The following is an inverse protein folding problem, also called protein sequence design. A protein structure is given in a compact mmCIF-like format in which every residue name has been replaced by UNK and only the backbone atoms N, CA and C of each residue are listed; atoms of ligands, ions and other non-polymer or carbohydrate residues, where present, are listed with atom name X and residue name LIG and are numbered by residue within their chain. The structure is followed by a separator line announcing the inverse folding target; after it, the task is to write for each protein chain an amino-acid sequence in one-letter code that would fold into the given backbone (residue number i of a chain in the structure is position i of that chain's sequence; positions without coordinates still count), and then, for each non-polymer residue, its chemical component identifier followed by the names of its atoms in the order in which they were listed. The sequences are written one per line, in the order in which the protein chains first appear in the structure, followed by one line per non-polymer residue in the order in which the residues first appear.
data_IF_429527873990
#
_entry.id   IF_429527873990
#
_cell.length_a   1.000
_cell.length_b   1.000
_cell.length_c   1.000
_cell.angle_alpha   90.00
_cell.angle_beta   90.00
_cell.angle_gamma   90.00
#
_symmetry.space_group_name_H-M   'P 1'
#
loop_
_entity.id
_entity.type
_entity.pdbx_description
1 polymer ?
#
# COMPACT_ATOMS: atom_id res chain seq x y z
N UNK A 1 -0.76 3.38 13.40
CA UNK A 1 -1.44 2.78 12.34
C UNK A 1 -0.24 1.99 11.48
N UNK A 2 -0.68 1.08 10.56
CA UNK A 2 0.15 0.67 9.63
C UNK A 2 -0.80 0.79 8.32
N UNK A 3 0.07 1.05 7.48
CA UNK A 3 -0.61 1.44 6.26
C UNK A 3 -0.09 -0.02 5.41
N UNK A 4 -1.42 -1.04 4.32
CA UNK A 4 -0.67 -1.93 3.41
C UNK A 4 -0.47 -1.42 2.33
N UNK A 5 1.06 -1.36 1.46
CA UNK A 5 1.24 -1.04 0.71
C UNK A 5 0.37 -1.79 -0.74
N UNK A 6 0.54 -1.79 -1.84
CA UNK A 6 -0.62 -2.44 -2.87
C UNK A 6 -0.30 -4.04 -3.18
N UNK A 7 1.05 -4.14 -2.92
CA UNK A 7 1.48 -5.49 -3.02
C UNK A 7 0.57 -6.66 -1.81
N UNK A 8 0.87 -5.80 -0.43
CA UNK A 8 0.07 -6.48 0.42
C UNK A 8 -1.39 -6.86 0.33
N UNK A 9 -2.17 -5.48 -0.27
CA UNK A 9 -3.46 -5.36 -0.30
C UNK A 9 -4.13 -6.64 -1.57
N UNK A 10 -3.16 -6.18 -2.71
CA UNK A 10 -3.24 -7.57 -3.73
C UNK A 10 -2.64 -8.76 -3.16
N UNK A 11 -2.33 -8.89 -2.69
CA UNK A 11 -2.00 -10.51 -2.02
C UNK A 11 -3.15 -10.88 -1.07
N UNK A 12 -4.20 -10.16 -0.24
CA UNK A 12 -5.08 -10.40 0.19
C UNK A 12 -6.27 -10.69 -0.32
N UNK A 13 -6.11 -10.38 -1.73
CA UNK A 13 -7.54 -10.68 -2.77
C UNK A 13 -7.55 -11.89 -3.81
N UNK A 14 -6.52 -12.69 -3.57
CA UNK A 14 -6.34 -13.91 -3.69
C UNK A 14 -7.12 -15.09 -3.67
N UNK A 15 -7.56 -16.05 -3.85
CA UNK A 15 -8.10 -17.15 -3.76
C UNK A 15 -7.38 -17.70 -2.32
N UNK A 16 -6.16 -18.17 -2.43
CA UNK A 16 -5.40 -18.91 -1.23
C UNK A 16 -4.57 -18.21 -0.66
N UNK A 17 -4.72 -16.50 0.02
CA UNK A 17 -3.64 -15.59 0.75
C UNK A 17 -2.22 -15.82 1.00
N UNK A 18 -0.95 -15.95 0.99
CA UNK A 18 -0.17 -16.31 1.42
C UNK A 18 -0.55 -16.32 3.25
N UNK A 19 0.24 -17.42 3.86
CA UNK A 19 -0.39 -18.05 5.01
C UNK A 19 0.81 -16.86 6.13
N UNK A 20 2.03 -16.98 5.71
CA UNK A 20 2.13 -16.01 6.37
C UNK A 20 2.20 -14.33 6.47
N UNK A 21 1.60 -13.99 5.44
CA UNK A 21 0.62 -12.95 5.33
C UNK A 21 -0.42 -12.73 6.41
N UNK A 22 -1.31 -13.30 6.20
CA UNK A 22 -2.39 -13.56 6.89
C UNK A 22 -2.19 -14.25 8.27
N UNK A 23 -0.97 -14.60 8.75
CA UNK A 23 -0.75 -14.76 10.12
C UNK A 23 -0.26 -13.38 10.77
N UNK A 24 0.49 -12.59 9.95
CA UNK A 24 0.97 -11.41 10.22
C UNK A 24 -0.28 -10.46 10.51
N UNK A 25 -1.30 -10.40 9.90
CA UNK A 25 -1.93 -9.37 9.54
C UNK A 25 -3.15 -9.36 10.88
N UNK A 26 -3.19 -11.10 11.15
CA UNK A 26 -4.38 -11.63 12.19
C UNK A 26 -3.42 -11.33 13.97
N UNK A 27 -2.59 -10.36 13.91
CA UNK A 27 -1.80 -10.20 14.46
C UNK A 27 -2.04 -8.74 15.27
N UNK A 28 -2.59 -7.83 14.10
CA UNK A 28 -2.90 -6.12 14.17
C UNK A 28 -4.34 -6.26 14.45
N UNK A 29 -3.82 -5.03 15.36
CA UNK A 29 -5.37 -4.35 15.78
C UNK A 29 -6.29 -4.16 14.26
N UNK A 30 -7.53 -4.88 14.10
CA UNK A 30 -8.28 -4.12 13.23
C UNK A 30 -8.52 -2.93 12.78
N UNK A 31 -8.29 -2.37 13.62
CA UNK A 31 -8.32 -0.67 13.60
C UNK A 31 -7.58 0.06 13.40
N UNK A 32 -6.17 -0.28 13.53
CA UNK A 32 -5.24 -0.03 13.23
C UNK A 32 -4.59 0.14 11.81
N UNK A 33 -5.09 -0.94 10.66
CA UNK A 33 -5.11 -1.58 9.85
C UNK A 33 -5.51 -0.36 8.91
N UNK A 34 -4.83 -0.03 8.01
CA UNK A 34 -5.36 1.29 6.68
C UNK A 34 -4.49 1.00 5.61
N UNK A 35 -4.95 1.62 4.84
CA UNK A 35 -4.25 1.58 2.87
C UNK A 35 -4.53 3.01 2.44
N UNK A 36 -4.37 3.12 1.36
CA UNK A 36 -4.13 4.58 0.38
C UNK A 36 -5.29 4.91 -0.57
N UNK A 37 -5.13 6.05 -0.92
CA UNK A 37 -5.79 6.30 -1.94
C UNK A 37 -5.27 6.00 -3.62
N UNK A 38 -3.69 5.81 -3.02
CA UNK A 38 -3.06 5.42 -4.50
C UNK A 38 -3.16 4.23 -4.52
N UNK A 39 -3.34 3.19 -3.57
CA UNK A 39 -3.22 2.09 -3.58
C UNK A 39 -5.18 1.70 -4.39
N UNK A 40 -5.77 2.19 -4.25
CA UNK A 40 -6.84 2.05 -4.65
C UNK A 40 -6.96 2.30 -6.25
N UNK A 41 -6.12 3.19 -6.80
CA UNK A 41 -5.94 3.90 -7.98
C UNK A 41 -4.97 3.09 -8.99
N UNK A 42 -4.13 2.00 -8.06
CA UNK A 42 -2.94 1.32 -8.92
C UNK A 42 -3.83 0.00 -8.97
N UNK A 43 -4.84 -0.20 -8.17
CA UNK A 43 -5.55 -2.10 -8.14
C UNK A 43 -6.90 -1.80 -9.04
N UNK A 44 -7.18 -0.94 -8.95
CA UNK A 44 -8.31 -0.10 -10.17
C UNK A 44 -8.43 -0.47 -10.87
N UNK A 45 -6.75 0.51 -11.78
CA UNK A 45 -6.37 0.75 -12.65
C UNK A 45 -5.73 -0.96 -13.12
N UNK A 46 -4.98 -1.38 -12.58
CA UNK A 46 -4.62 -2.78 -12.96
C UNK A 46 -5.75 -4.04 -13.35
N UNK A 47 -7.18 -4.20 -12.84
CA UNK A 47 -8.19 -4.63 -12.91
C UNK A 47 -9.20 -4.08 -14.37
N UNK A 48 -8.65 -3.01 -14.50
CA UNK A 48 -9.73 -2.50 -15.89
C UNK A 48 -8.78 -2.70 -16.83
N UNK A 49 -7.25 -3.23 -16.60
CA UNK A 49 -6.73 -2.88 -17.83
C UNK A 49 -6.98 -4.58 -18.43
N UNK A 50 -7.26 -5.55 -17.11
CA UNK A 50 -7.16 -6.95 -17.58
C UNK A 50 -8.11 -6.85 -19.09
N UNK A 51 -7.90 -8.26 -19.23
CA UNK A 51 -9.10 -8.70 -20.33
C UNK A 51 -10.59 -9.24 -19.47
N UNK A 52 -11.35 -9.22 -19.91
CA UNK A 52 -12.95 -9.54 -19.20
C UNK A 52 -12.64 -11.18 -19.15
N UNK A 53 -12.70 -11.54 -17.95
CA UNK A 53 -12.68 -12.80 -17.67
C UNK A 53 -13.71 -13.37 -15.98
N UNK A 54 -13.68 -14.76 -15.52
CA UNK A 54 -14.01 -14.87 -14.26
C UNK A 54 -13.01 -14.44 -13.17
N UNK A 55 -11.77 -14.75 -13.84
CA UNK A 55 -10.71 -14.05 -12.65
C UNK A 55 -10.56 -12.71 -12.25
N UNK A 56 -10.89 -12.13 -13.44
CA UNK A 56 -11.39 -10.50 -13.61
C UNK A 56 -11.92 -9.81 -12.49
N UNK A 57 -13.19 -10.87 -12.78
CA UNK A 57 -14.24 -10.20 -12.09
C UNK A 57 -14.39 -10.82 -10.50
N UNK A 58 -13.75 -11.95 -9.91
CA UNK A 58 -13.06 -12.86 -9.02
C UNK A 58 -12.56 -11.64 -7.82
N UNK A 59 -11.46 -11.22 -8.67
CA UNK A 59 -10.74 -9.64 -7.91
C UNK A 59 -11.77 -8.70 -7.74
N UNK A 60 -11.73 -7.90 -8.88
CA UNK A 60 -13.00 -7.12 -8.81
C UNK A 60 -13.52 -7.20 -6.97
N UNK A 61 -14.87 -8.17 -7.45
CA UNK A 61 -15.31 -8.68 -6.00
C UNK A 61 -14.54 -8.95 -4.88
N UNK A 62 -12.90 -9.35 -4.47
CA UNK A 62 -12.21 -9.62 -3.63
C UNK A 62 -11.70 -8.51 -3.44
N UNK A 63 -11.46 -7.06 -4.17
CA UNK A 63 -11.46 -6.15 -4.03
C UNK A 63 -12.06 -5.19 -3.12
N UNK A 64 -13.45 -4.83 -3.89
CA UNK A 64 -14.77 -4.55 -3.58
C UNK A 64 -14.81 -4.62 -1.71
N UNK A 65 -15.20 -6.23 -1.77
CA UNK A 65 -15.17 -6.68 -0.13
C UNK A 65 -14.44 -5.93 0.75
N UNK A 66 -12.59 -5.78 0.56
CA UNK A 66 -11.78 -5.50 1.09
C UNK A 66 -12.05 -3.94 1.75
N UNK A 67 -12.23 -3.01 0.50
CA UNK A 67 -12.69 -1.22 0.70
C UNK A 67 -13.45 -1.68 1.78
N UNK A 68 -14.63 -2.11 1.18
CA UNK A 68 -15.87 -2.31 2.22
C UNK A 68 -15.25 -1.98 3.56
N UNK A 69 -14.54 -3.31 3.93
CA UNK A 69 -13.98 -3.66 5.53
C UNK A 69 -13.08 -2.50 6.06
N UNK A 70 -12.27 -1.96 5.14
CA UNK A 70 -11.55 -0.97 5.60
C UNK A 70 -12.35 0.33 6.12
N UNK A 71 -13.19 0.78 5.22
CA UNK A 71 -14.50 1.56 5.48
C UNK A 71 -13.82 3.08 5.55
N UNK A 72 -13.06 3.82 6.42
CA UNK A 72 -12.94 5.33 7.02
C UNK A 72 -11.24 5.14 6.49
N UNK A 73 -10.80 3.50 6.75
CA UNK A 73 -9.25 3.80 6.47
C UNK A 73 -8.54 3.71 5.64
N UNK A 74 -8.76 4.54 5.06
CA UNK A 74 -8.34 4.89 3.59
C UNK A 74 -7.75 6.09 3.40
N UNK A 75 -6.23 6.19 3.61
CA UNK A 75 -5.42 7.21 4.07
C UNK A 75 -5.50 7.93 2.38
N UNK A 76 -6.14 9.51 2.66
CA UNK A 76 -5.80 9.82 0.91
C UNK A 76 -4.42 10.90 0.68
N UNK A 77 -4.27 10.89 -0.43
CA UNK A 77 -2.75 11.42 -0.72
C UNK A 77 -3.60 13.65 -0.66
N UNK A 78 -3.10 13.79 0.56
CA UNK A 78 -3.87 15.49 1.14
C UNK A 78 -2.57 16.83 0.43
N UNK A 79 -2.45 17.39 1.57
CA UNK A 79 -1.57 18.53 0.84
C UNK A 79 -0.80 17.71 2.05
N UNK A 80 -0.73 17.97 3.07
CA UNK A 80 0.80 16.91 4.03
C UNK A 80 1.42 16.17 3.45
N UNK A 81 0.34 14.71 2.54
CA UNK A 81 1.34 13.76 2.18
C UNK A 81 1.59 14.21 0.50
N UNK A 82 1.42 15.21 0.27
CA UNK A 82 2.45 15.60 -1.07
C UNK A 82 3.54 16.43 -0.70
N UNK A 83 3.21 17.45 0.24
CA UNK A 83 4.54 18.08 0.75
C UNK A 83 5.76 16.96 1.15
N UNK A 84 5.65 16.35 1.76
CA UNK A 84 6.28 15.18 2.43
C UNK A 84 6.89 14.35 0.67
N UNK A 85 5.83 13.88 0.47
CA UNK A 85 6.48 13.40 -1.11
C UNK A 85 7.30 14.26 -1.63
N UNK A 86 7.40 15.32 -2.31
CA UNK A 86 8.06 16.21 -2.76
C UNK A 86 9.24 16.18 -2.31
N UNK A 87 9.24 16.58 -0.75
CA UNK A 87 10.98 16.73 -0.01
C UNK A 87 11.56 15.09 0.04
N UNK A 88 10.56 14.13 -0.39
CA UNK A 88 11.71 12.69 -1.00
C UNK A 88 11.99 12.59 -1.88
N UNK A 89 11.16 13.29 -2.68
CA UNK A 89 11.57 12.68 -4.22
C UNK A 89 12.71 13.86 -4.58
N UNK A 90 13.03 15.04 -4.12
CA UNK A 90 14.16 15.99 -4.32
C UNK A 90 15.31 15.59 -3.41
N UNK A 91 14.97 14.51 -2.18
CA UNK A 91 16.21 14.10 -1.63
C UNK A 91 16.51 13.04 -2.52
N UNK A 92 15.55 12.26 -2.95
CA UNK A 92 16.02 11.24 -4.13
C UNK A 92 16.63 11.96 -5.11
N UNK A 93 16.07 12.52 -5.82
CA UNK A 93 16.74 12.89 -7.32
C UNK A 93 18.63 13.43 -6.84
N UNK A 94 18.45 13.98 -5.67
CA UNK A 94 19.65 14.55 -5.20
C UNK A 94 20.33 13.69 -5.25
N UNK A 95 20.69 12.27 -4.61
CA UNK A 95 21.00 11.25 -4.82
C UNK A 95 21.57 10.16 -6.09
N UNK A 96 20.89 10.95 -7.07
CA UNK A 96 20.64 9.98 -7.93
C UNK A 96 20.13 8.74 -8.12
N UNK A 97 18.53 9.00 -7.27
CA UNK A 97 17.60 7.24 -6.89
C UNK A 97 16.98 7.70 -7.13
N UNK A 98 16.09 6.77 -8.79
CA UNK A 98 15.04 6.96 -9.18
C UNK A 98 14.20 5.78 -8.06
N UNK A 99 13.15 6.29 -7.81
CA UNK A 99 11.90 5.33 -7.61
C UNK A 99 10.61 6.01 -8.18
N UNK A 100 9.70 5.26 -8.26
CA UNK A 100 8.94 5.27 -9.02
C UNK A 100 7.47 5.97 -8.08
N UNK A 101 6.91 7.24 -9.11
CA UNK A 101 6.32 8.19 -8.47
C UNK A 101 5.01 7.71 -7.43
N UNK A 102 4.36 6.63 -7.78
CA UNK A 102 3.41 6.14 -7.07
C UNK A 102 3.83 5.84 -5.75
N UNK A 103 4.72 4.89 -5.74
CA UNK A 103 5.66 4.45 -4.30
C UNK A 103 6.06 6.10 -3.49
N UNK A 104 6.33 7.08 -4.21
CA UNK A 104 6.50 8.34 -3.47
C UNK A 104 5.85 8.60 -3.02
N UNK A 105 4.63 8.49 -3.36
CA UNK A 105 2.97 8.86 -3.10
C UNK A 105 2.60 8.59 -2.18
N UNK A 106 3.02 7.03 -1.87
CA UNK A 106 2.40 6.05 -0.81
C UNK A 106 3.53 6.78 0.32
N UNK A 107 4.47 6.93 0.14
CA UNK A 107 5.92 6.94 1.04
C UNK A 107 5.00 8.31 1.33
N UNK A 108 4.71 8.96 0.84
CA UNK A 108 4.07 10.79 1.78
C UNK A 108 3.54 10.77 2.21
N UNK A 109 2.15 9.85 2.30
CA UNK A 109 0.86 9.79 2.96
C UNK A 109 1.90 9.23 4.48
N UNK A 110 2.45 7.88 3.93
CA UNK A 110 2.71 6.87 5.45
C UNK A 110 3.70 8.17 6.57
N UNK A 111 4.58 8.85 5.72
CA UNK A 111 5.46 9.58 6.74
C UNK A 111 4.77 10.63 7.06
N UNK A 112 3.78 11.22 6.58
CA UNK A 112 3.17 12.40 6.72
C UNK A 112 2.15 12.27 8.21
N UNK A 113 1.88 10.72 8.32
CA UNK A 113 1.11 10.45 9.39
C UNK A 113 1.72 9.69 10.53
N UNK A 114 3.20 9.30 10.46
CA UNK A 114 3.70 8.72 11.55
C UNK A 114 3.28 7.51 11.13
N UNK A 115 3.61 6.78 10.18
CA UNK A 115 2.41 5.56 10.33
C UNK A 115 3.36 4.86 9.85
N UNK A 116 3.55 2.71 10.17
CA UNK A 116 4.30 1.96 9.89
C UNK A 116 3.67 1.31 8.64
N UNK A 117 4.72 0.91 7.41
CA UNK A 117 4.46 1.11 6.25
C UNK A 117 4.29 -1.14 5.83
N UNK A 118 3.87 -1.52 5.57
CA UNK A 118 3.81 -3.18 5.53
C UNK A 118 3.72 -3.09 3.85
N UNK A 119 4.77 -3.61 3.09
CA UNK A 119 5.31 -3.79 1.88
C UNK A 119 6.03 -4.91 1.58
N UNK A 120 6.48 -5.62 0.51
CA UNK A 120 7.50 -6.52 0.30
C UNK A 120 8.60 -5.43 -0.72
N UNK A 121 8.00 -4.81 -1.03
CA UNK A 121 9.57 -3.49 -1.74
C UNK A 121 10.33 -3.11 -0.92
N UNK A 122 11.06 -3.41 0.00
CA UNK A 122 11.63 -2.68 1.26
C UNK A 122 12.75 -1.81 0.36
N UNK A 123 13.64 -1.88 -0.60
CA UNK A 123 14.67 -1.88 -1.46
C UNK A 123 14.05 0.24 -1.58
N UNK A 124 12.34 -0.20 -2.19
CA UNK A 124 12.06 1.15 -2.58
C UNK A 124 11.66 1.90 -1.27
N UNK A 125 11.35 1.60 -0.34
CA UNK A 125 11.04 2.28 1.35
C UNK A 125 12.28 2.65 2.48
N UNK A 126 13.57 2.32 2.20
CA UNK A 126 14.73 2.09 2.86
C UNK A 126 15.23 3.21 3.15
N UNK A 127 14.43 4.52 2.62
CA UNK A 127 15.42 5.95 2.89
C UNK A 127 13.79 6.51 3.93
N UNK A 128 12.72 5.58 3.89
CA UNK A 128 11.87 6.46 4.93
C UNK A 128 11.95 6.42 6.43
N UNK A 129 11.81 8.01 7.06
CA UNK A 129 11.98 8.28 8.45
C UNK A 129 10.92 7.35 9.63
N UNK A 130 10.08 6.25 8.94
CA UNK A 130 8.89 5.67 9.74
C UNK A 130 9.31 4.18 9.30
N UNK A 131 8.83 3.21 10.53
CA UNK A 131 8.93 1.49 10.25
C UNK A 131 8.67 1.33 9.09
N UNK A 132 9.36 0.16 8.11
CA UNK A 132 9.15 -0.64 7.19
C UNK A 132 8.87 -2.01 7.61
N UNK A 133 8.06 -2.55 7.39
CA UNK A 133 7.78 -4.47 7.67
C UNK A 133 7.46 -4.78 6.29
N UNK A 134 7.77 -6.11 6.36
CA UNK A 134 7.75 -6.72 4.91
C UNK A 134 7.13 -8.04 5.72
N UNK A 135 5.54 -8.14 5.67
CA UNK A 135 4.52 -9.41 5.99
C UNK A 135 4.93 -10.49 5.87
N UNK A 136 5.97 -10.63 4.82
CA UNK A 136 6.23 -12.43 4.21
C UNK A 136 7.17 -12.87 5.17
N UNK A 137 8.10 -11.58 5.59
CA UNK A 137 8.93 -12.45 6.39
C UNK A 137 9.51 -11.99 7.53
N UNK A 138 8.00 -11.55 8.23
CA UNK A 138 8.23 -11.81 9.68
C UNK A 138 7.29 -13.26 10.47
#
# INVERSE_FOLDING_TARGET
MIVLDTNVLSALMQQAPDAKVITWLDKQSRTSVWTTSITILEIRFGLQIMAASRRRALLLEAFETLIEKMGHRIAPFDDDAAKQAADLMASRQRKGRSVELRDTMIAGIVVSRHATLATRNLVHFEDLSVPVVNPWLV
#
